data_IF_052963125034
#
_entry.id   IF_052963125034
#
_cell.length_a   1.000
_cell.length_b   1.000
_cell.length_c   1.000
_cell.angle_alpha   90.00
_cell.angle_beta   90.00
_cell.angle_gamma   90.00
#
_symmetry.space_group_name_H-M   'P 1'
#
loop_
_entity.id
_entity.type
_entity.pdbx_description
1 polymer ?
#
# COMPACT_ATOMS: atom_id res chain seq x y z
N UNK A 1 -2.31 3.00 -21.64
CA UNK A 1 -3.15 2.62 -20.47
C UNK A 1 -4.42 1.06 -20.78
N UNK A 2 -4.59 0.53 -20.68
CA UNK A 2 -5.53 -0.93 -20.50
C UNK A 2 -6.48 -0.75 -20.50
N UNK A 3 -7.57 -0.97 -22.26
CA UNK A 3 -8.52 -0.76 -21.98
C UNK A 3 -9.56 -2.10 -21.42
N UNK A 4 -10.49 -1.86 -20.29
CA UNK A 4 -11.21 -2.68 -19.74
C UNK A 4 -12.43 -2.48 -20.88
N UNK A 5 -12.79 -4.05 -21.42
CA UNK A 5 -14.65 -3.68 -22.02
C UNK A 5 -15.14 -4.34 -20.94
N UNK A 6 -16.66 -3.73 -21.32
CA UNK A 6 -17.22 -4.20 -20.15
C UNK A 6 -18.09 -5.16 -20.32
N UNK A 7 -18.44 -5.71 -22.03
CA UNK A 7 -19.16 -6.63 -22.32
C UNK A 7 -17.97 -7.92 -22.14
N UNK A 8 -16.24 -7.98 -21.80
CA UNK A 8 -15.60 -8.94 -21.64
C UNK A 8 -15.60 -9.01 -20.07
N UNK A 9 -15.90 -8.81 -19.05
CA UNK A 9 -16.14 -8.82 -18.14
C UNK A 9 -17.41 -9.45 -17.71
N UNK A 10 -18.47 -9.35 -18.37
CA UNK A 10 -19.92 -9.44 -17.82
C UNK A 10 -19.51 -11.00 -18.81
N UNK A 11 -19.11 -11.64 -19.94
CA UNK A 11 -18.99 -13.15 -19.97
C UNK A 11 -18.03 -13.29 -19.35
N UNK A 12 -16.96 -12.70 -19.08
CA UNK A 12 -16.21 -13.70 -17.68
C UNK A 12 -16.68 -13.69 -16.54
N UNK A 13 -17.71 -12.99 -15.75
CA UNK A 13 -18.59 -13.60 -14.81
C UNK A 13 -19.82 -14.52 -14.58
N UNK A 14 -20.12 -14.67 -16.35
CA UNK A 14 -20.68 -16.04 -16.69
C UNK A 14 -20.30 -17.03 -15.50
N UNK A 15 -19.17 -17.52 -15.10
CA UNK A 15 -18.50 -18.62 -14.68
C UNK A 15 -17.76 -18.04 -13.48
N UNK A 16 -18.46 -17.28 -12.33
CA UNK A 16 -18.45 -16.84 -11.11
C UNK A 16 -17.00 -17.42 -10.81
N UNK A 17 -16.92 -18.62 -10.23
CA UNK A 17 -15.78 -19.42 -9.49
C UNK A 17 -14.75 -18.93 -10.16
N UNK A 18 -14.82 -19.48 -11.88
CA UNK A 18 -13.40 -19.40 -13.13
C UNK A 18 -13.12 -17.94 -12.63
N UNK A 19 -14.17 -16.97 -12.56
CA UNK A 19 -13.72 -15.35 -12.97
C UNK A 19 -13.15 -15.08 -11.38
N UNK A 20 -13.73 -14.87 -10.39
CA UNK A 20 -12.83 -15.11 -9.16
C UNK A 20 -11.63 -15.95 -9.05
N UNK A 21 -11.05 -16.76 -9.26
CA UNK A 21 -9.90 -17.66 -8.98
C UNK A 21 -8.94 -17.27 -10.19
N UNK A 22 -9.42 -16.74 -11.39
CA UNK A 22 -8.71 -15.66 -12.48
C UNK A 22 -8.15 -14.51 -11.77
N UNK A 23 -8.91 -13.75 -11.07
CA UNK A 23 -9.02 -12.39 -10.26
C UNK A 23 -7.86 -12.80 -9.14
N UNK A 24 -7.71 -13.78 -8.33
CA UNK A 24 -6.70 -14.12 -7.22
C UNK A 24 -5.43 -14.60 -7.82
N UNK A 25 -5.43 -15.07 -9.13
CA UNK A 25 -4.19 -15.35 -10.15
C UNK A 25 -3.29 -13.79 -10.36
N UNK A 26 -3.95 -13.43 -10.89
CA UNK A 26 -3.63 -11.83 -11.40
C UNK A 26 -3.11 -10.94 -10.57
N UNK A 27 -4.02 -10.81 -9.26
CA UNK A 27 -3.61 -10.12 -7.81
C UNK A 27 -2.43 -10.73 -7.57
N UNK A 28 -2.14 -12.29 -7.11
CA UNK A 28 -1.09 -13.16 -6.75
C UNK A 28 0.40 -12.65 -7.59
N UNK A 29 0.16 -12.62 -9.06
CA UNK A 29 1.32 -12.15 -9.98
C UNK A 29 2.14 -11.24 -9.31
N UNK A 30 1.07 -10.03 -9.33
CA UNK A 30 1.00 -8.64 -8.69
C UNK A 30 1.89 -8.63 -7.80
N UNK A 31 1.50 -9.00 -6.59
CA UNK A 31 2.47 -8.96 -5.28
C UNK A 31 3.60 -10.45 -5.83
N UNK A 32 3.84 -11.16 -6.17
CA UNK A 32 4.87 -11.83 -6.57
C UNK A 32 5.87 -10.47 -6.98
N UNK A 33 5.30 -9.92 -8.36
CA UNK A 33 6.01 -9.39 -8.64
C UNK A 33 6.95 -7.92 -8.25
N UNK A 34 5.83 -7.57 -7.32
CA UNK A 34 5.96 -6.20 -6.31
C UNK A 34 7.11 -6.79 -5.81
N UNK A 35 6.94 -7.92 -4.82
CA UNK A 35 7.76 -8.40 -3.85
C UNK A 35 9.61 -8.57 -4.77
N UNK A 36 9.18 -9.32 -5.89
CA UNK A 36 10.93 -9.17 -6.99
C UNK A 36 11.60 -7.94 -7.09
N UNK A 37 10.60 -6.85 -7.16
CA UNK A 37 10.94 -5.50 -7.34
C UNK A 37 11.54 -4.97 -6.39
N UNK A 38 11.24 -5.02 -4.79
CA UNK A 38 11.49 -4.42 -3.62
C UNK A 38 12.84 -5.24 -3.16
N UNK A 39 12.99 -6.69 -3.51
CA UNK A 39 13.90 -7.30 -3.23
C UNK A 39 14.96 -7.16 -3.69
N UNK A 40 15.13 -7.08 -5.05
CA UNK A 40 15.98 -6.07 -6.22
C UNK A 40 16.54 -5.01 -5.89
N UNK A 41 16.44 -4.12 -4.45
CA UNK A 41 16.37 -2.88 -4.81
C UNK A 41 16.81 -2.11 -3.16
N UNK A 42 17.06 -3.72 -2.61
CA UNK A 42 17.30 -3.98 -1.08
C UNK A 42 18.72 -4.10 -1.20
N UNK A 43 19.69 -3.82 -0.46
CA UNK A 43 19.37 -3.05 1.22
C UNK A 43 19.43 -1.29 0.69
N UNK A 44 19.28 -1.44 -0.50
CA UNK A 44 19.58 0.63 -0.76
C UNK A 44 18.36 1.50 -0.87
N UNK A 45 17.01 0.41 -1.01
CA UNK A 45 15.69 1.28 -0.57
C UNK A 45 14.92 0.60 0.08
N UNK A 46 14.99 0.83 1.62
CA UNK A 46 14.37 -0.03 2.46
C UNK A 46 13.23 0.86 2.73
N UNK A 47 12.64 1.43 2.09
CA UNK A 47 11.32 2.59 2.04
C UNK A 47 10.22 2.12 1.17
N UNK A 48 9.43 1.54 1.38
CA UNK A 48 7.90 1.14 -0.40
C UNK A 48 6.83 1.87 0.21
N UNK A 49 6.48 2.79 -0.64
CA UNK A 49 5.46 3.63 -0.04
C UNK A 49 3.69 3.09 -1.16
N UNK A 50 2.86 2.61 -0.80
CA UNK A 50 1.94 2.50 -1.07
C UNK A 50 0.72 3.10 -1.32
N UNK A 51 0.18 3.94 -1.98
CA UNK A 51 -0.56 4.96 -2.61
C UNK A 51 -1.47 4.40 -3.37
N UNK A 52 -2.59 5.22 -2.94
CA UNK A 52 -3.97 5.06 -4.02
C UNK A 52 -5.08 5.71 -3.36
N UNK A 53 -6.37 5.91 -4.22
CA UNK A 53 -7.69 6.72 -3.26
C UNK A 53 -7.96 5.61 -2.18
N UNK A 54 -8.91 6.25 -1.21
CA UNK A 54 -9.84 5.49 -0.56
C UNK A 54 -10.68 4.01 -0.64
N UNK A 55 -10.58 3.44 -0.04
CA UNK A 55 -11.35 1.82 -0.80
C UNK A 55 -10.68 1.38 -2.16
N UNK A 56 -9.56 2.15 -2.24
CA UNK A 56 -8.47 1.33 -3.71
C UNK A 56 -8.27 -0.30 -3.29
N UNK A 57 -8.15 -0.62 -2.10
CA UNK A 57 -8.03 -2.13 -1.60
C UNK A 57 -6.31 -1.71 -1.02
N UNK A 58 -5.65 -0.15 -0.75
CA UNK A 58 -4.40 -0.49 -0.48
C UNK A 58 -4.24 -0.94 1.13
N UNK A 59 -4.84 -1.11 1.95
CA UNK A 59 -4.97 -2.37 3.02
C UNK A 59 -4.66 -3.45 2.65
N UNK A 60 -5.37 -3.96 2.15
CA UNK A 60 -4.95 -5.36 1.81
C UNK A 60 -3.84 -5.53 1.07
N UNK A 61 -3.63 -4.80 -0.25
CA UNK A 61 -2.56 -5.14 -0.82
C UNK A 61 -0.90 -4.98 0.47
N UNK A 62 -1.41 -4.42 0.78
CA UNK A 62 -0.24 -4.15 1.89
C UNK A 62 0.34 -5.50 2.73
N UNK A 63 -1.04 -6.05 2.99
CA UNK A 63 -0.91 -6.62 4.24
C UNK A 63 -1.12 -7.97 3.37
N UNK A 64 -1.06 -8.73 2.36
CA UNK A 64 -0.18 -9.38 1.37
C UNK A 64 1.18 -9.46 0.63
N UNK A 65 1.56 -8.39 0.84
CA UNK A 65 2.55 -7.74 0.26
C UNK A 65 3.70 -8.38 1.44
N UNK A 66 3.40 -7.78 2.80
CA UNK A 66 3.95 -7.84 3.86
C UNK A 66 4.20 -9.56 4.23
N UNK A 67 3.18 -10.23 4.02
CA UNK A 67 2.90 -11.79 4.43
C UNK A 67 3.93 -12.29 3.34
N UNK A 68 4.09 -12.54 1.91
CA UNK A 68 4.58 -12.27 1.00
C UNK A 68 5.75 -11.77 1.29
N UNK A 69 6.73 -11.12 1.48
CA UNK A 69 7.96 -10.68 1.70
C UNK A 69 8.50 -11.47 2.88
N UNK A 70 7.35 -11.78 4.55
CA UNK A 70 8.31 -12.32 5.31
C UNK A 70 8.06 -13.68 4.94
N UNK A 71 7.39 -14.32 4.28
CA UNK A 71 7.29 -15.80 4.05
C UNK A 71 8.70 -15.85 3.33
N UNK A 72 9.02 -15.08 2.54
CA UNK A 72 10.81 -14.81 2.20
C UNK A 72 11.88 -14.79 3.05
N UNK A 73 11.30 -14.31 4.27
CA UNK A 73 12.68 -14.22 5.36
C UNK A 73 12.76 -12.68 5.62
N UNK A 74 11.64 -11.80 4.84
CA UNK A 74 12.17 -10.37 5.14
C UNK A 74 11.85 -10.11 6.27
N UNK A 75 12.22 -9.28 6.99
CA UNK A 75 11.34 -8.64 8.05
C UNK A 75 10.78 -7.04 7.61
N UNK A 76 9.05 -6.93 7.48
CA UNK A 76 8.76 -5.91 7.45
C UNK A 76 8.52 -5.32 8.65
N UNK A 77 8.32 -3.64 8.11
CA UNK A 77 7.34 -2.78 9.15
C UNK A 77 6.32 -2.19 8.79
N UNK A 78 4.96 -2.46 8.79
CA UNK A 78 4.27 -1.59 8.24
C UNK A 78 3.45 -0.31 8.55
N UNK A 79 3.57 0.74 8.04
CA UNK A 79 3.40 2.21 8.78
C UNK A 79 1.77 2.29 7.95
N UNK A 80 0.63 2.72 8.37
CA UNK A 80 -0.56 3.65 8.41
C UNK A 80 -0.02 5.48 8.16
N UNK A 81 -0.47 5.66 7.36
CA UNK A 81 -0.21 7.31 7.20
C UNK A 81 -1.81 7.76 8.11
N UNK A 82 -2.47 6.95 8.18
CA UNK A 82 -3.70 7.68 8.67
C UNK A 82 -3.07 7.97 10.22
N UNK A 83 -2.05 7.27 11.05
CA UNK A 83 -1.67 7.10 12.40
C UNK A 83 -0.81 8.28 12.80
N UNK A 84 -0.63 9.48 11.42
CA UNK A 84 0.03 11.00 11.75
C UNK A 84 -0.69 11.96 11.26
N UNK A 85 -1.99 11.40 11.35
CA UNK A 85 -3.07 13.15 10.81
C UNK A 85 -3.13 13.13 12.37
N UNK A 86 -2.99 14.91 12.22
CA UNK A 86 -3.44 15.80 13.26
C UNK A 86 -4.76 16.09 13.64
N UNK A 87 -5.33 16.03 14.95
CA UNK A 87 -6.62 16.22 15.58
C UNK A 87 -7.23 17.14 14.89
N UNK A 88 -8.40 17.52 15.00
CA UNK A 88 -9.13 18.08 14.34
C UNK A 88 -8.54 20.21 14.43
N UNK A 89 -8.76 20.05 15.54
CA UNK A 89 -7.95 21.51 17.26
C UNK A 89 -6.87 21.57 17.07
N UNK A 90 -5.45 20.69 16.36
CA UNK A 90 -4.59 20.65 16.23
C UNK A 90 -4.06 21.39 14.46
N UNK A 91 -5.02 21.37 13.50
CA UNK A 91 -4.97 21.53 11.47
C UNK A 91 -4.29 22.87 11.82
N UNK A 92 -3.66 23.54 11.01
CA UNK A 92 -3.25 25.00 10.77
C UNK A 92 -4.63 25.44 9.44
N UNK A 93 -5.08 26.57 9.57
CA UNK A 93 -6.03 26.95 8.43
C UNK A 93 -5.72 26.70 6.70
N UNK A 94 -4.76 26.00 6.77
CA UNK A 94 -3.86 25.80 5.24
C UNK A 94 -4.24 24.70 4.83
N UNK A 95 -4.86 23.86 6.20
CA UNK A 95 -5.74 22.08 5.97
C UNK A 95 -7.04 22.22 5.16
N UNK A 96 -7.41 22.99 4.15
CA UNK A 96 -8.48 23.14 3.32
C UNK A 96 -9.22 21.62 3.50
N UNK A 97 -8.86 20.93 3.05
CA UNK A 97 -9.65 19.53 2.92
C UNK A 97 -9.05 18.36 3.56
N UNK A 98 -9.38 17.16 3.66
CA UNK A 98 -8.88 15.97 4.70
C UNK A 98 -7.79 15.76 3.95
N UNK A 99 -7.46 15.57 2.89
CA UNK A 99 -6.29 15.46 2.41
C UNK A 99 -5.25 16.01 2.16
N UNK A 100 -5.26 17.30 2.76
CA UNK A 100 -3.98 17.95 2.73
C UNK A 100 -2.58 17.91 3.26
N UNK A 101 -1.99 17.84 2.59
CA UNK A 101 -0.59 17.35 3.53
C UNK A 101 -0.50 18.23 4.80
N UNK A 102 -0.91 19.33 5.22
CA UNK A 102 -1.03 20.26 6.69
C UNK A 102 -1.65 19.64 7.43
N UNK A 103 -2.50 18.23 7.19
CA UNK A 103 -3.27 17.51 8.04
C UNK A 103 -2.31 16.45 9.18
N UNK A 104 -0.78 16.28 8.03
CA UNK A 104 0.30 15.23 8.82
C UNK A 104 0.71 15.62 10.00
N UNK A 105 1.05 15.24 10.83
CA UNK A 105 2.06 15.37 11.87
C UNK A 105 3.79 15.19 11.09
N UNK A 106 4.21 16.15 10.33
CA UNK A 106 5.13 15.89 10.01
C UNK A 106 6.42 15.22 10.46
N UNK A 107 6.28 16.54 11.73
CA UNK A 107 7.39 16.01 12.69
C UNK A 107 7.47 14.35 12.99
N UNK A 108 6.62 13.60 13.66
CA UNK A 108 6.00 12.86 14.14
C UNK A 108 6.99 11.39 13.36
N UNK A 109 6.09 11.73 11.63
CA UNK A 109 5.99 11.18 10.52
C UNK A 109 8.05 11.31 10.40
N UNK A 110 8.77 12.20 10.35
CA UNK A 110 9.72 11.99 10.04
C UNK A 110 10.53 11.26 11.42
N UNK A 111 10.35 11.53 12.22
CA UNK A 111 11.33 11.04 13.82
C UNK A 111 10.91 9.42 13.31
N UNK A 112 9.85 8.88 12.94
CA UNK A 112 9.19 7.43 13.05
C UNK A 112 10.05 7.02 12.13
N UNK A 113 10.32 7.27 10.53
CA UNK A 113 11.01 6.96 9.51
C UNK A 113 12.66 7.03 9.74
N UNK A 114 13.26 7.92 10.78
CA UNK A 114 14.34 8.19 11.05
C UNK A 114 14.99 6.86 11.74
N UNK A 115 14.23 6.44 13.09
CA UNK A 115 14.13 5.74 14.04
C UNK A 115 14.52 4.24 13.11
N UNK A 116 13.09 4.06 12.55
CA UNK A 116 13.71 3.27 11.48
C UNK A 116 14.39 2.43 10.61
N UNK A 117 14.82 3.70 9.76
CA UNK A 117 16.01 3.52 9.27
C UNK A 117 17.12 3.11 10.41
N UNK A 118 17.68 3.60 11.14
CA UNK A 118 18.08 2.83 12.21
C UNK A 118 18.25 1.59 12.51
N UNK A 119 17.06 0.84 12.16
CA UNK A 119 16.41 -0.08 12.92
C UNK A 119 16.23 0.10 14.42
N UNK A 120 15.07 1.15 14.94
CA UNK A 120 14.79 1.03 16.18
C UNK A 120 13.76 0.51 16.12
N UNK A 121 13.03 -0.31 16.60
CA UNK A 121 11.51 -0.18 17.34
C UNK A 121 10.60 0.32 17.88
#
# INVERSE_FOLDING_TARGET
MRVIDMADIIRAMQNETQFVLRCEEVFHDKISSAAASILSAQPQKPFVCLTGPSGSGKTTTAMRLKAYLENLGVKVCQISMDNFFLPLDQRPPEATDWESPYCVNRELLLDTVDKLSRGET
#
